data_IF_005790866681
#
_entry.id   IF_005790866681
#
_cell.length_a   1.000
_cell.length_b   1.000
_cell.length_c   1.000
_cell.angle_alpha   90.00
_cell.angle_beta   90.00
_cell.angle_gamma   90.00
#
_symmetry.space_group_name_H-M   'P 1'
#
loop_
_entity.id
_entity.type
_entity.pdbx_description
1 polymer ?
#
# COMPACT_ATOMS: atom_id res chain seq x y z
N UNK A 1 12.00 10.14 6.26
CA UNK A 1 10.87 9.96 5.54
C UNK A 1 10.44 11.45 5.72
N UNK A 2 9.69 11.63 4.59
CA UNK A 2 9.32 13.17 4.34
C UNK A 2 7.70 13.71 5.13
N UNK A 3 7.54 12.77 5.33
CA UNK A 3 5.95 13.11 6.37
C UNK A 3 6.14 13.93 7.72
N UNK A 4 6.52 14.82 7.46
CA UNK A 4 6.20 15.87 8.98
C UNK A 4 5.34 15.80 9.71
N UNK A 5 5.70 16.19 10.82
CA UNK A 5 4.50 16.42 11.78
C UNK A 5 3.38 17.43 11.26
N UNK A 6 3.97 18.35 10.53
CA UNK A 6 2.89 19.31 10.04
C UNK A 6 2.00 18.89 8.74
N UNK A 7 2.83 18.05 8.18
CA UNK A 7 2.16 17.57 6.95
C UNK A 7 1.26 16.35 7.28
N UNK A 8 1.22 15.84 8.31
CA UNK A 8 0.25 15.19 8.99
C UNK A 8 -1.03 15.31 9.51
N UNK A 9 -0.97 16.87 10.33
CA UNK A 9 -1.56 17.51 10.63
C UNK A 9 -2.35 17.96 9.20
N UNK A 10 -1.91 18.68 8.81
CA UNK A 10 -2.45 19.42 7.55
C UNK A 10 -3.21 18.54 6.42
N UNK A 11 -3.24 17.44 6.31
CA UNK A 11 -3.66 16.31 5.55
C UNK A 11 -4.96 15.75 6.88
N UNK A 12 -4.45 15.67 8.01
CA UNK A 12 -5.82 15.41 8.73
C UNK A 12 -7.02 16.30 9.07
N UNK A 13 -6.78 17.52 8.90
CA UNK A 13 -7.56 18.51 9.07
C UNK A 13 -8.10 19.25 8.16
N UNK A 14 -7.65 18.60 6.85
CA UNK A 14 -8.08 19.56 5.43
C UNK A 14 -9.52 18.44 5.00
N UNK A 15 -10.39 19.13 4.68
CA UNK A 15 -11.90 17.79 4.06
C UNK A 15 -10.99 18.12 2.67
N UNK A 16 -10.32 19.35 2.29
CA UNK A 16 -9.61 18.53 0.63
C UNK A 16 -8.76 17.50 0.00
N UNK A 17 -8.18 16.91 1.30
CA UNK A 17 -6.97 16.02 1.37
C UNK A 17 -7.43 14.70 1.73
N UNK A 18 -7.54 13.97 0.54
CA UNK A 18 -7.61 12.50 0.45
C UNK A 18 -7.27 11.88 1.60
N UNK A 19 -7.77 11.13 2.77
CA UNK A 19 -7.33 10.39 3.98
C UNK A 19 -6.17 9.06 3.15
N UNK A 20 -5.12 9.36 2.56
CA UNK A 20 -4.08 8.27 1.71
C UNK A 20 -2.87 8.66 2.15
N UNK A 21 -1.82 7.77 2.82
CA UNK A 21 -0.91 7.83 2.84
C UNK A 21 -0.21 6.76 1.81
N UNK A 22 1.09 7.47 1.20
CA UNK A 22 2.09 6.28 0.78
C UNK A 22 3.34 6.68 1.12
N UNK A 23 3.95 5.95 1.31
CA UNK A 23 4.99 5.57 2.30
C UNK A 23 5.94 4.56 1.30
N UNK A 24 7.22 4.89 0.43
CA UNK A 24 8.13 3.38 0.29
C UNK A 24 8.66 2.58 1.35
N UNK A 25 8.72 2.19 1.24
CA UNK A 25 9.06 1.16 2.46
C UNK A 25 9.92 0.55 2.30
N UNK A 26 10.18 -0.24 0.91
CA UNK A 26 11.19 -1.06 0.55
C UNK A 26 11.84 -2.47 1.10
N UNK A 27 11.80 -2.24 2.58
CA UNK A 27 11.98 -3.66 3.50
C UNK A 27 12.10 -3.14 4.87
N UNK A 28 11.28 -4.38 5.77
CA UNK A 28 11.46 -3.99 6.92
C UNK A 28 12.49 -4.37 7.44
N UNK A 29 13.94 -4.90 7.07
CA UNK A 29 14.99 -5.93 7.33
C UNK A 29 16.33 -4.13 7.52
N UNK A 30 16.50 -3.85 8.56
CA UNK A 30 17.86 -2.59 9.02
C UNK A 30 19.22 -3.06 7.90
N UNK A 31 19.30 -4.05 7.63
CA UNK A 31 20.29 -4.90 7.06
C UNK A 31 19.95 -4.73 5.39
N UNK A 32 18.99 -4.95 5.33
CA UNK A 32 18.57 -4.65 3.48
C UNK A 32 18.81 -3.48 3.04
N UNK A 33 18.16 -2.55 4.41
CA UNK A 33 17.55 -1.33 4.00
C UNK A 33 19.22 -0.06 4.04
N UNK A 34 20.28 -1.04 4.85
CA UNK A 34 21.40 0.15 4.50
C UNK A 34 22.19 -0.80 2.99
N UNK A 35 21.74 -1.93 3.01
CA UNK A 35 22.73 -2.40 1.57
C UNK A 35 21.94 -1.72 0.82
N UNK A 36 20.59 -1.15 0.39
CA UNK A 36 19.69 0.02 -0.26
C UNK A 36 20.43 1.21 -0.07
N UNK A 37 20.97 1.51 1.02
CA UNK A 37 21.78 2.95 0.70
C UNK A 37 20.54 3.75 1.56
N UNK A 38 19.56 3.30 2.10
CA UNK A 38 18.32 4.43 3.45
C UNK A 38 18.92 4.78 3.87
N UNK A 39 18.43 5.88 4.25
CA UNK A 39 19.03 6.96 5.23
C UNK A 39 18.08 7.05 6.25
N UNK A 40 16.80 5.70 6.48
CA UNK A 40 16.29 5.48 7.40
C UNK A 40 16.24 4.12 7.62
N UNK A 41 15.55 4.00 9.39
CA UNK A 41 15.59 2.22 9.64
C UNK A 41 14.22 2.08 9.46
N UNK A 42 13.63 0.87 10.28
CA UNK A 42 12.50 0.21 10.42
C UNK A 42 11.82 0.85 11.95
N UNK A 43 12.51 1.44 12.76
CA UNK A 43 11.64 1.87 13.40
C UNK A 43 11.55 3.35 13.27
N UNK A 44 11.97 4.01 12.41
CA UNK A 44 11.96 5.68 11.90
C UNK A 44 10.54 5.21 10.74
N UNK A 45 10.67 4.40 10.21
CA UNK A 45 9.41 4.00 9.78
C UNK A 45 7.84 3.18 10.27
N UNK A 46 8.18 3.15 11.25
CA UNK A 46 7.40 2.56 12.52
C UNK A 46 6.18 3.72 12.88
N UNK A 47 7.43 4.43 13.58
CA UNK A 47 7.15 5.61 14.11
C UNK A 47 6.00 6.70 13.23
N UNK A 48 6.75 7.01 11.69
CA UNK A 48 5.60 7.50 10.77
C UNK A 48 4.69 7.24 10.83
N UNK A 49 4.49 5.66 10.63
CA UNK A 49 2.93 5.22 9.90
C UNK A 49 2.11 5.40 11.11
N UNK A 50 2.71 4.74 12.59
CA UNK A 50 1.95 5.22 13.51
C UNK A 50 0.98 6.22 13.94
N UNK A 51 1.89 7.30 13.44
CA UNK A 51 2.01 8.99 13.64
C UNK A 51 0.91 9.33 12.52
N UNK A 52 0.85 8.61 11.13
CA UNK A 52 -0.25 9.08 10.04
C UNK A 52 -1.39 8.10 10.81
N UNK A 53 -1.50 7.00 11.48
CA UNK A 53 -2.51 5.78 11.96
C UNK A 53 -3.87 7.12 12.84
N UNK A 54 -2.67 7.18 14.06
CA UNK A 54 -3.34 8.10 14.51
C UNK A 54 -3.81 9.40 14.43
N UNK A 55 -3.10 10.19 13.41
CA UNK A 55 -3.78 11.27 13.04
C UNK A 55 -4.95 10.83 12.16
N UNK A 56 -4.92 9.96 11.75
CA UNK A 56 -5.61 9.72 10.43
C UNK A 56 -5.92 8.27 10.57
N UNK A 57 -7.15 7.55 11.69
CA UNK A 57 -7.87 6.34 11.80
C UNK A 57 -7.96 5.45 10.53
N UNK A 58 -9.16 6.14 9.70
CA UNK A 58 -9.46 5.90 8.54
C UNK A 58 -8.90 5.79 7.49
N UNK A 59 -7.59 6.14 6.96
CA UNK A 59 -6.55 6.51 6.02
C UNK A 59 -6.41 5.33 5.21
N UNK A 60 -6.38 5.56 3.80
CA UNK A 60 -5.49 4.07 3.41
C UNK A 60 -4.25 4.42 3.37
N UNK A 61 -3.63 3.46 4.00
CA UNK A 61 -2.04 3.41 4.08
C UNK A 61 -1.31 2.27 3.60
N UNK A 62 -0.24 2.68 2.51
CA UNK A 62 0.33 2.46 1.57
C UNK A 62 1.57 2.31 2.01
N UNK A 63 2.53 1.09 1.15
CA UNK A 63 4.04 0.64 1.02
C UNK A 63 4.49 0.66 -0.19
N UNK A 64 5.62 0.61 -0.96
CA UNK A 64 6.29 0.19 -1.91
C UNK A 64 7.35 -0.98 -1.36
N UNK A 65 7.37 -2.79 -1.37
CA UNK A 65 7.96 -3.53 -0.73
C UNK A 65 8.77 -4.31 -1.82
N UNK A 66 10.07 -3.79 -1.93
CA UNK A 66 11.36 -5.03 -2.82
C UNK A 66 11.45 -6.39 -1.85
N UNK A 67 10.98 -7.61 -3.06
CA UNK A 67 12.02 -8.54 -1.82
C UNK A 67 13.22 -9.26 -3.20
N UNK A 68 13.19 -10.06 -2.98
CA UNK A 68 15.19 -10.52 -3.65
C UNK A 68 15.86 -9.70 -3.95
N UNK A 69 16.21 -8.91 -2.33
CA UNK A 69 17.38 -7.89 -3.00
C UNK A 69 18.64 -8.69 -3.30
N UNK A 70 20.33 -8.06 -3.81
CA UNK A 70 21.24 -8.83 -3.44
C UNK A 70 21.44 -8.95 -1.73
N UNK A 71 21.75 -10.13 -1.76
CA UNK A 71 22.30 -10.58 -0.33
C UNK A 71 21.27 -10.90 0.91
N UNK A 72 19.73 -10.87 0.48
CA UNK A 72 18.66 -10.81 1.59
C UNK A 72 18.35 -12.27 1.81
N UNK A 73 18.06 -12.39 3.45
CA UNK A 73 18.37 -13.68 3.78
C UNK A 73 16.91 -13.94 4.46
N UNK A 74 16.62 -15.38 4.58
CA UNK A 74 15.22 -15.76 5.14
C UNK A 74 14.78 -14.90 6.19
N UNK A 75 15.67 -14.60 7.49
CA UNK A 75 15.69 -13.89 8.53
C UNK A 75 15.65 -12.40 8.22
N UNK A 76 16.23 -12.07 7.80
CA UNK A 76 16.00 -10.38 7.18
C UNK A 76 14.36 -10.40 6.28
N UNK A 77 14.12 -10.98 5.30
CA UNK A 77 12.86 -11.17 4.86
C UNK A 77 11.89 -11.70 5.81
N UNK A 78 12.19 -12.61 6.89
CA UNK A 78 11.01 -12.83 8.54
C UNK A 78 10.99 -11.15 8.98
N UNK A 79 12.12 -10.18 8.80
CA UNK A 79 11.92 -9.34 9.43
C UNK A 79 10.21 -8.10 9.16
N UNK A 80 10.79 -8.31 7.78
CA UNK A 80 9.74 -7.81 6.37
C UNK A 80 8.81 -7.80 6.82
N UNK A 81 8.29 -9.47 7.05
CA UNK A 81 7.23 -9.63 7.70
C UNK A 81 6.49 -9.53 8.52
N UNK A 82 6.94 -9.48 9.93
CA UNK A 82 6.62 -9.02 11.03
C UNK A 82 6.47 -7.30 11.02
N UNK A 83 7.04 -6.63 10.25
CA UNK A 83 6.93 -5.45 10.45
C UNK A 83 5.80 -5.09 9.64
N UNK A 84 5.47 -5.57 8.42
CA UNK A 84 4.04 -5.52 7.56
C UNK A 84 3.09 -5.85 8.50
N UNK A 85 2.97 -7.00 8.99
CA UNK A 85 2.34 -7.83 9.66
C UNK A 85 1.25 -6.44 10.91
N UNK A 86 2.72 -5.82 11.67
CA UNK A 86 2.57 -5.26 12.70
C UNK A 86 1.99 -4.11 12.48
N UNK A 87 1.95 -3.12 10.95
CA UNK A 87 1.82 -2.02 10.77
C UNK A 87 0.50 -1.51 10.09
N UNK A 88 -0.68 -0.57 10.02
CA UNK A 88 -2.06 -0.67 9.76
C UNK A 88 -1.82 -0.27 8.18
N UNK A 89 -1.17 -1.03 7.61
CA UNK A 89 -1.22 -1.05 5.68
C UNK A 89 -2.77 -1.49 5.23
N UNK A 90 -2.94 -1.27 4.26
CA UNK A 90 -3.97 -1.83 3.69
C UNK A 90 -4.05 -1.92 2.66
N UNK A 91 -2.84 -1.73 1.81
CA UNK A 91 -2.37 -2.06 0.47
C UNK A 91 -1.01 -2.01 0.29
N UNK A 92 0.04 -2.97 -0.27
CA UNK A 92 1.25 -3.32 -0.63
C UNK A 92 1.44 -3.09 -1.96
N UNK A 93 2.35 -2.55 -2.64
CA UNK A 93 2.82 -2.95 -3.98
C UNK A 93 4.27 -4.01 -3.89
N UNK A 94 4.36 -4.96 -4.56
CA UNK A 94 5.26 -6.17 -3.78
C UNK A 94 5.80 -6.28 -5.02
N UNK A 95 7.23 -5.80 -5.33
CA UNK A 95 7.73 -6.41 -6.42
C UNK A 95 9.26 -7.00 -6.02
N UNK A 96 9.55 -7.71 -7.46
CA UNK A 96 10.77 -8.31 -7.11
C UNK A 96 11.69 -7.65 -7.49
N UNK A 97 12.87 -7.45 -7.09
CA UNK A 97 14.28 -7.44 -7.18
C UNK A 97 14.77 -7.62 -8.92
N UNK A 98 15.22 -6.45 -10.02
CA UNK A 98 15.42 -6.84 -11.07
C UNK A 98 16.82 -6.25 -11.34
N UNK A 99 17.72 -6.75 -11.31
CA UNK A 99 19.29 -6.08 -12.15
C UNK A 99 18.97 -4.97 -12.94
N UNK A 100 19.63 -4.20 -13.12
CA UNK A 100 19.46 -3.01 -13.75
C UNK A 100 20.98 -2.93 -14.36
N UNK A 101 21.65 -3.01 -15.69
CA UNK A 101 22.97 -2.48 -15.98
C UNK A 101 23.52 -1.14 -14.96
N UNK A 102 24.51 -1.13 -14.91
CA UNK A 102 25.38 0.30 -14.04
C UNK A 102 24.89 0.39 -12.91
N UNK A 103 23.85 -0.17 -12.25
CA UNK A 103 23.77 0.22 -11.03
C UNK A 103 24.37 -0.86 -9.80
N UNK A 104 24.66 -0.02 -8.36
CA UNK A 104 25.98 -0.62 -7.58
C UNK A 104 24.76 -2.31 -7.29
N UNK A 105 23.67 -2.34 -7.09
CA UNK A 105 22.87 -3.91 -6.57
C UNK A 105 23.27 -4.80 -7.84
N UNK A 106 23.14 -4.37 -9.15
CA UNK A 106 23.16 -5.56 -9.82
C UNK A 106 25.22 -5.66 -10.54
N UNK A 107 25.80 -4.83 -9.58
CA UNK A 107 27.26 -5.67 -9.35
C UNK A 107 27.33 -6.48 -7.88
N UNK A 108 26.49 -6.45 -6.79
CA UNK A 108 26.66 -7.13 -5.42
C UNK A 108 26.85 -8.88 -6.01
N UNK A 109 27.52 -9.02 -5.10
CA UNK A 109 27.81 -10.48 -5.00
C UNK A 109 26.08 -11.27 -4.13
N UNK A 110 26.04 -12.43 -3.96
CA UNK A 110 24.71 -13.13 -3.13
C UNK A 110 23.52 -12.81 -4.05
N UNK A 111 23.25 -12.89 -5.29
CA UNK A 111 21.81 -12.71 -5.87
C UNK A 111 20.63 -13.36 -5.16
N UNK A 112 19.71 -13.06 -4.97
CA UNK A 112 18.35 -13.69 -4.45
C UNK A 112 18.02 -15.23 -5.78
N UNK A 113 18.11 -16.20 -5.71
CA UNK A 113 17.36 -17.02 -6.90
C UNK A 113 15.99 -16.73 -7.37
N UNK A 114 15.71 -16.52 -8.20
CA UNK A 114 14.23 -15.65 -8.87
C UNK A 114 13.42 -16.03 -8.21
N UNK A 115 13.37 -17.65 -7.99
CA UNK A 115 12.16 -18.84 -7.60
C UNK A 115 12.10 -18.44 -6.13
N UNK A 116 13.08 -18.09 -4.89
CA UNK A 116 12.97 -17.34 -3.73
C UNK A 116 11.72 -16.32 -3.62
N UNK A 117 12.39 -15.21 -4.46
CA UNK A 117 12.14 -14.04 -5.13
C UNK A 117 10.93 -13.98 -4.73
N UNK A 118 10.69 -14.96 -6.06
CA UNK A 118 8.88 -14.95 -6.62
C UNK A 118 7.96 -15.51 -5.44
N UNK A 119 8.27 -16.21 -4.63
CA UNK A 119 8.11 -17.27 -3.60
C UNK A 119 7.57 -15.81 -2.39
N UNK A 120 8.46 -15.42 -1.83
CA UNK A 120 8.38 -14.27 -0.90
C UNK A 120 7.57 -13.50 -1.23
N UNK A 121 7.39 -12.64 -2.51
CA UNK A 121 6.52 -11.62 -3.03
C UNK A 121 5.31 -12.11 -3.32
N UNK A 122 5.16 -13.72 -3.68
CA UNK A 122 3.64 -14.20 -3.30
C UNK A 122 3.06 -13.92 -2.17
N UNK A 123 3.68 -14.08 -0.62
CA UNK A 123 3.72 -14.53 0.37
C UNK A 123 2.99 -12.81 0.91
N UNK A 124 4.11 -12.20 0.64
CA UNK A 124 3.32 -10.67 0.89
C UNK A 124 2.07 -10.53 0.18
N UNK A 125 1.74 -10.42 -0.82
CA UNK A 125 0.73 -10.32 -1.98
C UNK A 125 -0.29 -10.80 -1.21
N UNK A 126 0.03 -11.79 -0.96
CA UNK A 126 -1.67 -12.27 0.03
C UNK A 126 -1.89 -12.18 1.94
N UNK A 127 -0.72 -11.44 2.37
CA UNK A 127 -0.77 -10.47 3.67
C UNK A 127 -1.26 -9.27 3.02
N UNK A 128 -0.89 -8.69 2.03
CA UNK A 128 -1.61 -7.53 1.52
C UNK A 128 -3.11 -7.49 1.39
N UNK A 129 -3.55 -8.56 0.82
CA UNK A 129 -4.34 -8.97 0.24
C UNK A 129 -5.74 -8.96 1.62
N UNK A 130 -5.24 -9.75 2.46
CA UNK A 130 -5.69 -10.21 3.68
C UNK A 130 -5.74 -8.66 4.61
N UNK A 131 -4.92 -8.03 4.48
CA UNK A 131 -5.00 -6.55 5.65
C UNK A 131 -5.86 -5.50 4.73
N UNK A 132 -6.28 -5.77 2.96
CA UNK A 132 -6.87 -4.99 2.34
C UNK A 132 -8.35 -5.40 2.54
N UNK A 133 -8.49 -6.83 2.81
CA UNK A 133 -10.29 -7.22 2.86
C UNK A 133 -10.69 -6.77 4.60
N UNK A 134 -9.90 -7.00 5.37
CA UNK A 134 -9.59 -6.41 6.65
C UNK A 134 -9.82 -4.77 6.75
N UNK A 135 -9.27 -4.03 6.26
CA UNK A 135 -9.41 -2.58 5.76
C UNK A 135 -10.85 -2.55 5.44
N UNK A 136 -11.46 -2.89 4.04
CA UNK A 136 -13.15 -2.72 3.77
C UNK A 136 -13.74 -2.97 4.69
N UNK A 137 -13.78 -4.24 5.25
CA UNK A 137 -14.92 -4.44 6.57
C UNK A 137 -14.92 -3.77 7.68
N UNK A 138 -14.08 -3.09 7.88
CA UNK A 138 -13.92 -1.85 8.89
C UNK A 138 -15.24 -1.04 8.75
N UNK A 139 -15.09 -0.48 7.54
CA UNK A 139 -16.31 0.17 6.91
C UNK A 139 -17.49 -0.47 6.73
N UNK A 140 -18.12 -1.82 7.44
CA UNK A 140 -19.55 -2.53 6.99
C UNK A 140 -20.32 -1.44 8.15
N UNK A 141 -21.42 -0.78 7.89
CA UNK A 141 -22.00 -0.73 8.58
C UNK A 141 -21.94 0.86 8.97
N UNK A 142 -20.92 1.23 7.90
CA UNK A 142 -20.47 2.88 8.76
C UNK A 142 -20.80 4.01 7.81
N UNK A 143 -21.40 4.88 7.91
CA UNK A 143 -21.61 6.12 6.88
C UNK A 143 -20.39 6.67 6.28
N UNK A 144 -20.26 6.74 5.06
CA UNK A 144 -19.08 7.26 4.49
C UNK A 144 -19.24 8.62 3.35
N UNK A 145 -18.73 9.68 3.37
CA UNK A 145 -18.45 10.35 2.10
C UNK A 145 -17.80 9.69 1.06
N UNK A 146 -18.60 9.45 -0.07
CA UNK A 146 -18.33 9.42 -1.61
C UNK A 146 -18.26 10.19 -2.66
N UNK A 147 -17.43 10.08 -3.50
CA UNK A 147 -17.94 11.45 -4.65
C UNK A 147 -17.87 9.89 -5.92
N UNK A 148 -19.23 10.33 -6.27
CA UNK A 148 -19.62 9.48 -7.68
C UNK A 148 -18.99 9.47 -8.98
N UNK A 149 -18.54 8.46 -9.97
CA UNK A 149 -17.42 8.83 -10.80
C UNK A 149 -18.69 8.62 -12.31
N UNK A 150 -17.76 9.48 -13.07
CA UNK A 150 -18.52 9.37 -14.33
C UNK A 150 -17.98 8.20 -15.31
N UNK A 151 -18.30 7.15 -15.46
CA UNK A 151 -18.20 6.26 -16.34
C UNK A 151 -19.28 6.13 -17.79
N UNK A 152 -18.30 6.73 -18.71
CA UNK A 152 -18.99 6.57 -20.00
C UNK A 152 -19.21 4.79 -20.23
N UNK A 153 -20.44 4.06 -20.49
CA UNK A 153 -21.07 2.86 -20.74
C UNK A 153 -19.64 1.78 -20.58
N UNK A 154 -19.74 1.28 -19.41
CA UNK A 154 -18.50 -0.14 -19.22
C UNK A 154 -19.62 -1.16 -19.85
N UNK A 155 -19.47 -1.91 -20.21
CA UNK A 155 -20.07 -3.47 -20.40
C UNK A 155 -19.36 -4.18 -19.87
N UNK A 156 -19.82 -5.14 -18.82
CA UNK A 156 -18.83 -5.76 -18.22
C UNK A 156 -18.30 -7.08 -19.23
N UNK A 157 -17.09 -7.60 -18.64
CA UNK A 157 -16.16 -8.63 -19.52
C UNK A 157 -17.15 -9.97 -19.30
N UNK A 158 -18.12 -10.00 -18.19
CA UNK A 158 -18.77 -11.21 -17.64
C UNK A 158 -20.52 -11.07 -18.55
N UNK A 159 -20.60 -9.90 -19.21
CA UNK A 159 -21.99 -9.91 -19.87
C UNK A 159 -23.13 -9.47 -18.94
N UNK A 160 -22.97 -9.82 -17.33
CA UNK A 160 -23.82 -9.15 -17.08
C UNK A 160 -24.26 -7.53 -16.46
N UNK A 161 -25.50 -7.07 -17.12
CA UNK A 161 -25.99 -5.84 -17.36
C UNK A 161 -25.25 -4.59 -16.19
N UNK A 162 -24.20 -3.88 -16.45
CA UNK A 162 -24.17 -2.96 -15.47
C UNK A 162 -25.12 -1.67 -15.02
N UNK A 163 -26.25 -1.99 -15.87
CA UNK A 163 -26.93 -1.18 -16.12
C UNK A 163 -27.18 -0.14 -14.85
N UNK A 164 -27.82 -0.74 -13.68
CA UNK A 164 -28.05 0.05 -12.40
C UNK A 164 -27.44 0.35 -11.07
N UNK A 165 -25.66 0.28 -11.61
CA UNK A 165 -25.32 0.49 -9.80
C UNK A 165 -24.41 1.76 -10.94
N UNK A 166 -24.25 2.82 -10.25
CA UNK A 166 -23.10 4.10 -10.11
C UNK A 166 -21.53 3.41 -9.05
N UNK A 167 -20.96 3.54 -9.64
CA UNK A 167 -19.24 3.88 -9.10
C UNK A 167 -19.13 5.05 -8.57
N UNK A 168 -18.76 4.74 -6.93
CA UNK A 168 -17.90 6.19 -6.02
C UNK A 168 -16.62 5.76 -5.64
N UNK A 169 -15.95 6.88 -5.01
CA UNK A 169 -14.98 6.82 -4.24
C UNK A 169 -14.92 7.47 -2.95
N UNK A 170 -14.38 6.57 -2.06
CA UNK A 170 -14.17 7.51 -0.30
C UNK A 170 -13.58 8.20 -0.67
N UNK A 171 -12.90 9.35 0.38
CA UNK A 171 -11.83 9.86 0.77
C UNK A 171 -10.40 9.08 1.08
N UNK A 172 -10.69 7.58 1.45
CA UNK A 172 -9.22 6.99 1.22
C UNK A 172 -10.10 5.56 0.26
N UNK A 173 -9.95 5.85 -0.76
CA UNK A 173 -10.04 5.28 -2.06
C UNK A 173 -10.64 4.34 -1.32
N UNK A 174 -11.48 3.92 -0.70
CA UNK A 174 -12.34 2.38 -0.81
C UNK A 174 -13.34 2.77 -2.37
N UNK A 175 -13.44 1.96 -2.92
CA UNK A 175 -14.09 1.53 -4.21
C UNK A 175 -15.66 1.08 -3.76
N UNK A 176 -16.45 2.06 -4.04
CA UNK A 176 -17.88 1.78 -4.10
C UNK A 176 -18.61 1.37 -5.13
N UNK A 177 -20.03 0.55 -4.97
CA UNK A 177 -20.90 0.66 -6.29
C UNK A 177 -22.36 0.73 -5.53
N UNK A 178 -22.20 1.79 -5.81
CA UNK A 178 -23.69 2.12 -5.15
C UNK A 178 -25.05 1.97 -5.90
N UNK A 179 -26.21 1.53 -5.08
CA UNK A 179 -27.01 1.00 -6.22
C UNK A 179 -28.06 1.93 -7.08
N UNK A 180 -28.27 2.34 -8.21
CA UNK A 180 -29.23 2.61 -8.54
C UNK A 180 -28.20 3.94 -9.61
N UNK A 181 -28.67 4.25 -10.43
CA UNK A 181 -28.04 5.79 -11.33
C UNK A 181 -27.98 7.38 -10.48
N UNK A 182 -26.68 7.75 -10.24
CA UNK A 182 -26.59 8.51 -9.31
C UNK A 182 -25.60 9.92 -10.51
N UNK A 183 -25.81 10.87 -10.81
CA UNK A 183 -24.98 11.76 -11.45
C UNK A 183 -24.03 12.38 -10.98
N UNK A 184 -22.94 12.08 -11.65
CA UNK A 184 -21.20 12.54 -10.95
C UNK A 184 -21.09 13.52 -10.60
N UNK A 185 -20.51 13.76 -9.51
CA UNK A 185 -19.70 14.75 -8.66
C UNK A 185 -19.04 15.59 -9.79
N UNK A 186 -19.60 17.05 -9.90
CA UNK A 186 -19.05 18.11 -10.99
C UNK A 186 -18.09 18.49 -9.80
#
# INVERSE_FOLDING_TARGET
>A
MDWSDELIRLQAESPRIAKHAHAPMQSGSDAVLRRMHRKYRPWHYREKIEKIHGAMPTAAIGADVMVGFPGETDAEFGETLQLIEALPFTYLHVFTYSPRPGTPAAAMRNQVPIQVARERNRILRDIAAEKKLAFMRAFIGKTVEAITLAFPNLISSDGACISHCTEALTDNFLKLRLKGRHEANR
#
